data_IF_999238427539
#
_entry.id   IF_999238427539
#
_cell.length_a   1.000
_cell.length_b   1.000
_cell.length_c   1.000
_cell.angle_alpha   90.00
_cell.angle_beta   90.00
_cell.angle_gamma   90.00
#
_symmetry.space_group_name_H-M   'P 1'
#
loop_
_entity.id
_entity.type
_entity.pdbx_description
1 polymer ?
#
# COMPACT_ATOMS: atom_id res chain seq x y z
N UNK A 1 5.78 15.65 3.68
CA UNK A 1 4.65 15.27 4.73
C UNK A 1 3.60 16.21 4.72
N UNK A 2 3.60 17.44 4.42
CA UNK A 2 2.51 18.01 4.38
C UNK A 2 1.65 17.65 2.97
N UNK A 3 2.40 17.67 1.98
CA UNK A 3 0.96 16.75 0.99
C UNK A 3 0.51 15.48 0.75
N UNK A 4 0.81 14.86 2.16
CA UNK A 4 0.29 13.74 2.86
C UNK A 4 -1.83 14.12 3.69
N UNK A 5 -1.42 14.86 4.32
CA UNK A 5 -1.92 15.54 5.44
C UNK A 5 -2.92 16.54 4.35
N UNK A 6 -2.51 17.63 3.47
CA UNK A 6 -3.41 17.99 2.37
C UNK A 6 -4.27 17.42 1.52
N UNK A 7 -3.10 16.02 0.74
CA UNK A 7 -4.53 14.99 0.41
C UNK A 7 -5.11 14.42 0.87
N UNK A 8 -4.98 13.86 2.04
CA UNK A 8 -6.35 13.39 2.84
C UNK A 8 -7.08 14.66 3.19
N UNK A 9 -7.01 15.83 3.94
CA UNK A 9 -7.85 17.05 4.03
C UNK A 9 -8.69 17.33 2.80
N UNK A 10 -8.31 17.54 1.48
CA UNK A 10 -8.55 17.58 0.85
C UNK A 10 -9.79 16.81 -0.26
N UNK A 11 -9.47 15.56 0.33
CA UNK A 11 -10.89 14.57 0.45
C UNK A 11 -12.14 15.21 1.39
N UNK A 12 -11.37 15.69 2.43
CA UNK A 12 -12.46 16.29 3.19
C UNK A 12 -12.88 17.62 3.03
N UNK A 13 -12.27 18.53 2.29
CA UNK A 13 -12.26 19.87 2.27
C UNK A 13 -13.35 20.58 1.86
N UNK A 14 -14.33 20.10 0.19
CA UNK A 14 -14.93 20.38 0.00
C UNK A 14 -16.26 19.26 -0.57
N UNK A 15 -17.35 20.17 0.17
CA UNK A 15 -18.67 19.62 -0.03
C UNK A 15 -18.64 18.42 -1.20
N UNK A 16 -17.92 18.29 -2.69
CA UNK A 16 -17.95 17.88 -3.86
C UNK A 16 -17.07 16.79 -3.31
N UNK A 17 -15.96 16.93 -3.00
CA UNK A 17 -14.83 15.76 -2.40
C UNK A 17 -15.43 15.06 -1.81
N UNK A 18 -15.98 15.30 -0.52
CA UNK A 18 -16.63 14.44 0.33
C UNK A 18 -17.68 13.67 0.01
N UNK A 19 -18.54 14.29 -0.89
CA UNK A 19 -19.58 12.80 -1.99
C UNK A 19 -19.03 11.93 -2.02
N UNK A 20 -17.61 12.57 -3.68
CA UNK A 20 -17.04 11.52 -4.37
C UNK A 20 -16.01 10.87 -3.67
N UNK A 21 -15.58 10.94 -2.32
CA UNK A 21 -14.94 9.93 -1.37
C UNK A 21 -16.18 8.61 -0.65
N UNK A 22 -17.16 10.09 -0.27
CA UNK A 22 -18.38 9.28 0.24
C UNK A 22 -18.60 7.99 -0.88
N UNK A 23 -19.21 8.25 -2.17
CA UNK A 23 -19.66 7.02 -3.11
C UNK A 23 -19.00 5.97 -3.24
N UNK A 24 -17.47 5.79 -2.96
CA UNK A 24 -16.12 4.68 -3.02
C UNK A 24 -16.44 4.15 -1.72
N UNK A 25 -16.49 5.02 -0.55
CA UNK A 25 -16.37 4.07 0.76
C UNK A 25 -17.15 3.26 0.84
N UNK A 26 -18.33 4.08 0.70
CA UNK A 26 -19.86 3.21 1.11
C UNK A 26 -19.82 1.56 0.94
N UNK A 27 -18.41 0.87 0.28
CA UNK A 27 -19.40 -0.36 -0.12
C UNK A 27 -18.36 -0.87 1.05
N UNK A 28 -17.06 -0.22 1.92
CA UNK A 28 -16.53 -0.72 2.92
C UNK A 28 -17.97 -0.90 4.26
N UNK A 29 -19.07 -0.31 4.27
CA UNK A 29 -19.92 -0.42 5.46
C UNK A 29 -20.22 -2.35 5.24
N UNK A 30 -20.22 -2.80 4.47
CA UNK A 30 -20.39 -4.35 4.58
C UNK A 30 -19.07 -5.22 4.45
N UNK A 31 -19.11 -5.62 5.72
CA UNK A 31 -17.72 -6.03 6.48
C UNK A 31 -17.47 -7.46 5.36
N UNK A 32 -18.15 -8.15 4.71
CA UNK A 32 -17.69 -9.17 3.86
C UNK A 32 -16.97 -8.57 2.91
N UNK A 33 -16.96 -7.06 2.19
CA UNK A 33 -16.58 -6.87 1.31
C UNK A 33 -15.22 -5.46 1.67
N UNK A 34 -15.37 -5.20 2.89
CA UNK A 34 -14.00 -4.67 3.46
C UNK A 34 -13.22 -5.56 4.31
N UNK A 35 -13.49 -6.61 4.27
CA UNK A 35 -12.41 -7.60 5.12
C UNK A 35 -11.59 -7.95 4.01
N UNK A 36 -11.39 -8.39 3.06
CA UNK A 36 -10.45 -8.49 2.32
C UNK A 36 -9.83 -7.26 1.60
N UNK A 37 -10.04 -5.74 1.53
CA UNK A 37 -9.71 -4.67 1.63
C UNK A 37 -9.06 -4.71 2.93
N UNK A 38 -9.40 -4.88 4.25
CA UNK A 38 -8.34 -4.38 5.54
C UNK A 38 -7.45 -5.61 5.60
N UNK A 39 -7.57 -6.70 4.78
CA UNK A 39 -6.44 -7.79 4.74
C UNK A 39 -5.40 -7.23 4.08
N UNK A 40 -5.69 -7.10 2.98
CA UNK A 40 -4.59 -6.15 2.17
C UNK A 40 -3.65 -4.98 2.96
N UNK A 41 -4.37 -4.02 3.89
CA UNK A 41 -3.63 -3.02 4.18
C UNK A 41 -2.81 -3.60 5.86
N UNK A 42 -3.47 -4.81 6.47
CA UNK A 42 -2.56 -5.09 7.25
C UNK A 42 -1.75 -5.75 7.41
N UNK A 43 -1.44 -6.67 5.86
CA UNK A 43 -0.28 -7.84 5.37
C UNK A 43 0.73 -6.26 5.25
N UNK A 44 0.43 -5.11 4.25
CA UNK A 44 0.86 -4.55 3.56
C UNK A 44 1.89 -3.90 5.31
N UNK A 45 1.12 -3.65 6.26
CA UNK A 45 1.84 -3.31 7.30
C UNK A 45 2.82 -4.41 7.69
N UNK A 46 2.17 -5.50 7.78
CA UNK A 46 3.28 -6.51 8.47
C UNK A 46 4.90 -6.41 7.36
N UNK A 47 4.32 -6.72 5.77
CA UNK A 47 5.44 -6.55 5.06
C UNK A 47 6.29 -5.55 4.77
N UNK A 48 5.70 -4.15 5.15
CA UNK A 48 7.03 -3.19 5.44
C UNK A 48 7.41 -3.37 6.97
N UNK A 49 7.43 -3.92 7.63
CA UNK A 49 8.03 -4.34 9.21
C UNK A 49 8.76 -5.11 8.39
N UNK A 50 9.42 -6.08 7.77
CA UNK A 50 9.75 -7.21 7.17
C UNK A 50 10.90 -6.16 6.87
N UNK A 51 10.68 -5.52 5.41
CA UNK A 51 11.33 -4.28 5.05
C UNK A 51 12.20 -3.99 5.66
N UNK A 52 11.87 -3.17 6.50
CA UNK A 52 12.75 -2.15 8.00
C UNK A 52 13.60 -3.22 8.38
N UNK A 53 13.43 -4.67 8.64
CA UNK A 53 14.28 -5.29 8.67
C UNK A 53 15.09 -5.96 8.14
N UNK A 54 15.23 -6.10 7.08
CA UNK A 54 16.02 -6.15 5.52
C UNK A 54 17.42 -5.45 5.77
N UNK A 55 18.31 -6.04 5.54
CA UNK A 55 19.63 -5.41 5.50
C UNK A 55 19.90 -4.18 4.55
N UNK A 56 19.95 -2.91 4.84
CA UNK A 56 20.15 -1.79 4.30
C UNK A 56 20.02 -1.13 2.92
N UNK A 57 20.92 -2.14 1.86
CA UNK A 57 20.81 -2.07 0.86
C UNK A 57 19.74 -2.29 0.14
N UNK A 58 18.88 -3.13 0.99
CA UNK A 58 17.64 -4.18 0.29
C UNK A 58 16.35 -3.40 0.90
N UNK A 59 16.57 -2.13 1.46
CA UNK A 59 14.82 -1.37 2.05
C UNK A 59 14.43 -0.83 1.28
N UNK A 60 15.36 -0.29 0.08
CA UNK A 60 14.40 0.33 -0.59
C UNK A 60 13.78 -0.36 -1.67
N UNK A 61 14.46 -1.36 -2.34
CA UNK A 61 13.83 -2.21 -3.01
C UNK A 61 13.01 -2.73 -2.30
N UNK A 62 12.73 -3.20 -1.14
CA UNK A 62 11.89 -3.89 -0.95
C UNK A 62 10.49 -3.51 -0.69
N UNK A 63 10.80 -2.21 -0.12
CA UNK A 63 9.67 -1.06 -0.55
C UNK A 63 8.94 -0.77 -1.55
N UNK A 64 9.49 -0.89 -2.90
CA UNK A 64 9.45 -0.69 -4.13
C UNK A 64 8.55 -1.63 -4.68
N UNK A 65 9.14 -2.53 -4.22
CA UNK A 65 8.50 -3.97 -4.87
C UNK A 65 7.01 -4.19 -3.64
N UNK A 66 6.98 -4.95 -2.66
CA UNK A 66 6.20 -5.10 -1.77
C UNK A 66 4.91 -3.70 -2.44
N UNK A 67 5.40 -2.38 -2.56
CA UNK A 67 4.44 -1.44 -2.85
C UNK A 67 3.36 -1.62 -4.01
N UNK A 68 3.82 -2.77 -5.11
CA UNK A 68 3.31 -3.39 -6.39
C UNK A 68 2.05 -4.65 -5.83
N UNK A 69 2.75 -4.99 -4.71
CA UNK A 69 2.04 -6.03 -4.15
C UNK A 69 0.79 -5.80 -3.82
N UNK A 70 1.11 -4.96 -2.84
CA UNK A 70 -0.35 -4.21 -2.13
C UNK A 70 -1.31 -3.50 -3.17
N UNK A 71 -0.22 -2.30 -4.14
CA UNK A 71 -1.59 -1.91 -5.03
C UNK A 71 -2.23 -3.11 -5.91
N UNK A 72 -2.00 -4.15 -6.28
CA UNK A 72 -2.09 -5.41 -6.78
C UNK A 72 -3.55 -5.48 -5.76
N UNK A 73 -2.56 -6.55 -4.54
CA UNK A 73 -4.03 -6.83 -3.69
C UNK A 73 -5.04 -5.95 -3.78
N UNK A 74 -4.49 -4.21 -3.10
CA UNK A 74 -5.96 -3.86 -2.69
C UNK A 74 -7.04 -3.12 -3.83
N UNK A 75 -6.28 -3.07 -5.17
CA UNK A 75 -7.36 -3.14 -5.92
C UNK A 75 -7.84 -3.98 -6.39
N UNK A 76 -7.50 -5.46 -6.79
CA UNK A 76 -8.27 -6.72 -7.23
C UNK A 76 -9.60 -6.79 -5.81
N UNK A 77 -9.22 -6.40 -5.16
CA UNK A 77 -9.87 -6.68 -3.50
C UNK A 77 -11.46 -5.86 -3.56
N UNK A 78 -11.39 -4.35 -4.33
CA UNK A 78 -12.00 -2.98 -4.52
C UNK A 78 -12.47 -3.42 -5.79
N UNK A 79 -12.05 -4.01 -6.85
CA UNK A 79 -12.68 -4.79 -8.17
C UNK A 79 -13.84 -5.54 -7.58
N UNK A 80 -13.36 -6.66 -6.72
CA UNK A 80 -14.22 -7.18 -6.62
C UNK A 80 -15.60 -7.48 -5.61
N UNK A 81 -15.24 -6.55 -4.60
CA UNK A 81 -16.16 -6.13 -3.61
C UNK A 81 -16.80 -4.90 -3.61
N UNK A 82 -16.40 -3.94 -4.46
CA UNK A 82 -17.06 -2.42 -5.40
C UNK A 82 -17.14 -1.88 -6.16
N UNK A 83 -16.55 -2.82 -7.46
CA UNK A 83 -16.48 -2.88 -8.53
C UNK A 83 -15.85 -1.79 -8.94
N UNK A 84 -16.06 -1.40 -10.50
CA UNK A 84 -14.96 -0.74 -11.85
C UNK A 84 -15.03 0.65 -11.65
N UNK A 85 -16.04 1.59 -10.81
CA UNK A 85 -15.54 2.80 -10.84
C UNK A 85 -14.86 3.37 -9.42
N UNK A 86 -14.65 2.43 -8.48
CA UNK A 86 -14.33 2.43 -7.24
C UNK A 86 -12.72 1.95 -7.41
N UNK A 87 -12.35 1.12 -8.56
CA UNK A 87 -10.90 0.97 -9.17
C UNK A 87 -10.20 2.53 -9.64
N UNK A 88 -11.11 3.15 -10.27
CA UNK A 88 -10.86 4.10 -11.21
C UNK A 88 -9.95 5.31 -9.95
N UNK A 89 -11.25 5.43 -9.13
CA UNK A 89 -10.78 6.52 -7.94
C UNK A 89 -9.69 6.02 -7.05
N UNK A 90 -10.00 4.85 -6.52
CA UNK A 90 -9.06 4.32 -5.31
C UNK A 90 -6.91 4.46 -6.54
N UNK A 91 -7.40 3.86 -7.74
CA UNK A 91 -5.94 4.00 -8.40
C UNK A 91 -5.10 5.58 -8.33
N UNK A 92 -6.32 6.39 -8.81
CA UNK A 92 -6.03 7.88 -8.45
C UNK A 92 -5.40 8.37 -6.84
N UNK A 93 -6.09 7.65 -6.42
CA UNK A 93 -6.00 8.18 -4.90
C UNK A 93 -4.14 7.15 -4.17
N UNK A 94 -4.07 6.38 -4.79
CA UNK A 94 -2.52 5.57 -4.45
C UNK A 94 -1.68 6.70 -5.26
N UNK A 95 -1.70 6.75 -6.94
CA UNK A 95 -0.83 7.51 -7.20
C UNK A 95 -0.63 9.03 -6.95
N UNK A 96 -1.60 9.92 -6.53
CA UNK A 96 -1.80 11.18 -5.29
C UNK A 96 -0.92 10.58 -4.17
N UNK A 97 -0.87 9.66 -3.59
CA UNK A 97 -0.30 9.56 -2.05
C UNK A 97 1.14 8.72 -2.41
N UNK A 98 1.54 7.92 -3.34
CA UNK A 98 3.26 7.70 -3.29
C UNK A 98 3.74 8.72 -4.00
N UNK A 99 3.01 9.79 -4.67
CA UNK A 99 3.60 10.89 -5.00
C UNK A 99 5.40 10.89 -5.93
N UNK A 100 5.71 12.12 -6.84
CA UNK A 100 6.66 12.15 -7.54
C UNK A 100 8.29 11.54 -7.25
N UNK A 101 8.24 11.37 -5.99
CA UNK A 101 9.47 11.25 -5.13
C UNK A 101 9.50 9.72 -4.86
N UNK A 102 8.52 8.77 -4.29
CA UNK A 102 8.36 7.04 -4.84
C UNK A 102 8.64 6.92 -6.28
N UNK A 103 8.29 7.26 -7.22
CA UNK A 103 8.12 7.17 -9.18
C UNK A 103 9.97 7.07 -9.47
N UNK A 104 10.48 8.32 -8.81
CA UNK A 104 11.83 8.80 -8.73
C UNK A 104 13.16 8.13 -8.34
N UNK A 105 12.55 7.23 -6.57
CA UNK A 105 13.09 6.39 -6.17
C UNK A 105 13.50 4.86 -6.28
N UNK A 106 12.03 4.60 -6.79
CA UNK A 106 11.58 3.24 -7.13
C UNK A 106 11.73 3.11 -9.16
N UNK A 107 12.33 4.02 -9.91
CA UNK A 107 12.38 3.84 -11.59
C UNK A 107 13.47 2.72 -11.71
N UNK A 108 13.86 1.93 -11.62
CA UNK A 108 14.40 0.87 -11.68
C UNK A 108 14.06 -0.38 -10.99
N UNK A 109 12.72 0.19 -10.50
CA UNK A 109 11.76 -1.20 -10.08
C UNK A 109 10.35 -0.59 -9.91
N UNK A 110 9.87 0.05 -11.28
CA UNK A 110 8.77 0.50 -11.43
C UNK A 110 7.81 -0.33 -11.61
N UNK A 111 8.20 -1.67 -11.85
CA UNK A 111 6.80 -2.86 -11.98
C UNK A 111 7.37 -4.41 -11.33
N UNK A 112 6.36 -5.04 -11.09
CA UNK A 112 6.22 -6.18 -10.81
C UNK A 112 7.59 -7.30 -11.66
N UNK A 113 8.10 -7.10 -12.66
CA UNK A 113 8.48 -7.16 -13.59
C UNK A 113 10.08 -7.12 -13.34
N UNK A 114 10.21 -6.06 -13.42
CA UNK A 114 12.13 -5.11 -12.86
C UNK A 114 11.77 -5.59 -11.63
N UNK A 115 11.13 -6.11 -10.93
CA UNK A 115 11.28 -6.50 -9.43
C UNK A 115 11.89 -7.89 -9.27
N UNK A 116 11.26 -8.85 -10.08
CA UNK A 116 10.97 -10.20 -10.47
C UNK A 116 12.74 -10.15 -11.14
N UNK A 117 13.35 -8.94 -12.09
CA UNK A 117 14.60 -8.89 -12.69
C UNK A 117 15.66 -8.92 -12.01
N UNK A 118 15.40 -7.61 -11.32
CA UNK A 118 16.56 -6.65 -10.25
C UNK A 118 16.53 -7.09 -9.09
N UNK A 119 15.77 -6.90 -8.49
CA UNK A 119 16.15 -7.28 -6.58
C UNK A 119 16.01 -8.74 -6.13
N UNK A 120 16.34 -8.89 -5.04
CA UNK A 120 16.78 -10.22 -3.97
C UNK A 120 15.70 -11.17 -4.33
N UNK A 121 15.82 -12.06 -4.55
CA UNK A 121 14.79 -13.35 -4.96
C UNK A 121 14.23 -13.75 -4.23
N UNK A 122 15.17 -13.75 -3.05
CA UNK A 122 14.76 -14.85 -1.66
C UNK A 122 13.54 -13.54 -1.19
N UNK A 123 14.00 -12.09 -0.92
CA UNK A 123 13.52 -11.21 -0.47
C UNK A 123 12.14 -10.95 -1.40
N UNK A 124 11.92 -10.68 -2.52
CA UNK A 124 11.06 -10.70 -3.31
C UNK A 124 9.72 -11.69 -2.66
N UNK A 125 10.35 -12.81 -2.70
CA UNK A 125 9.49 -14.42 -2.73
C UNK A 125 8.69 -14.26 -1.36
N UNK A 126 9.46 -13.96 0.21
CA UNK A 126 9.00 -12.95 1.31
C UNK A 126 8.11 -12.38 1.22
N UNK A 127 8.13 -11.12 0.74
CA UNK A 127 7.12 -9.90 0.58
C UNK A 127 5.55 -10.40 -0.05
N UNK A 128 6.07 -11.01 -0.95
CA UNK A 128 4.62 -12.16 -2.03
C UNK A 128 4.13 -12.57 -1.33
N UNK A 129 4.73 -13.88 -0.29
CA UNK A 129 4.40 -14.64 0.78
C UNK A 129 3.54 -13.55 1.29
N UNK A 130 3.77 -12.92 2.61
CA UNK A 130 3.01 -11.98 3.17
C UNK A 130 1.88 -11.88 2.50
N UNK A 131 2.26 -11.00 1.43
CA UNK A 131 0.68 -10.18 0.82
C UNK A 131 -0.45 -10.99 0.33
N UNK A 132 0.24 -12.14 -0.06
CA UNK A 132 -0.76 -13.32 -0.76
C UNK A 132 -0.99 -14.22 0.07
N UNK A 133 -0.58 -14.46 1.51
CA UNK A 133 -1.00 -15.34 2.41
C UNK A 133 -2.81 -15.27 3.50
N UNK A 134 -3.38 -16.23 3.31
CA UNK A 134 -4.90 -16.45 3.47
C UNK A 134 -4.76 -16.74 5.12
N UNK A 135 -3.62 -16.57 5.74
CA UNK A 135 -3.56 -16.97 7.28
C UNK A 135 -4.08 -16.12 8.40
N UNK A 136 -4.79 -16.46 9.50
CA UNK A 136 -5.16 -15.42 9.99
C UNK A 136 -4.33 -14.55 10.76
N UNK A 137 -4.32 -12.96 10.56
CA UNK A 137 -3.31 -12.28 10.81
C UNK A 137 -3.45 -11.77 12.53
N UNK A 138 -2.17 -12.65 13.35
CA UNK A 138 -2.14 -12.42 14.51
C UNK A 138 -2.00 -10.49 14.97
N UNK A 139 -2.15 -10.70 16.60
CA UNK A 139 -1.84 -8.93 16.73
C UNK A 139 -0.73 -8.02 15.90
N UNK A 140 -0.92 -7.08 15.15
CA UNK A 140 -0.48 -6.01 14.80
C UNK A 140 0.45 -5.44 15.41
N UNK A 141 2.11 -5.62 15.41
CA UNK A 141 2.92 -4.43 15.98
C UNK A 141 2.58 -3.14 15.92
N UNK A 142 2.35 -2.58 14.62
CA UNK A 142 2.42 -1.37 14.35
C UNK A 142 0.76 -0.91 13.73
N UNK A 143 -0.07 -0.15 14.33
CA UNK A 143 -0.82 0.12 13.53
C UNK A 143 -1.48 1.19 12.61
N UNK A 144 -0.30 1.11 11.92
CA UNK A 144 -0.19 2.28 10.50
C UNK A 144 1.30 1.88 10.11
N UNK A 145 1.60 2.76 8.99
CA UNK A 145 3.03 2.44 8.32
C UNK A 145 4.02 3.79 9.18
N UNK A 146 3.37 4.91 9.79
CA UNK A 146 4.16 5.88 10.46
C UNK A 146 5.49 5.73 11.19
N UNK A 147 5.09 4.76 12.16
CA UNK A 147 6.19 3.97 12.99
C UNK A 147 7.35 3.39 12.47
N UNK A 148 6.93 2.69 11.18
CA UNK A 148 7.80 1.95 10.42
C UNK A 148 8.77 2.96 9.27
N UNK A 149 8.34 3.77 8.69
CA UNK A 149 8.78 4.66 7.97
C UNK A 149 9.63 5.62 8.81
N UNK A 150 9.67 6.10 9.98
CA UNK A 150 9.94 6.97 10.91
C UNK A 150 11.42 6.14 11.74
N UNK A 151 11.24 4.60 11.61
CA UNK A 151 12.06 4.12 11.96
C UNK A 151 13.47 3.50 10.51
N UNK A 152 12.99 3.38 9.21
CA UNK A 152 13.77 3.15 8.29
C UNK A 152 14.36 4.93 8.21
N UNK A 153 13.36 5.61 8.21
CA UNK A 153 14.41 7.46 8.47
C UNK A 153 15.61 7.37 9.07
N UNK A 154 15.17 6.90 10.29
CA UNK A 154 16.57 6.94 11.32
C UNK A 154 17.57 6.48 11.42
N UNK A 155 17.33 5.23 10.41
CA UNK A 155 18.14 4.07 10.30
C UNK A 155 19.20 4.30 9.16
N UNK A 156 18.61 5.28 8.02
CA UNK A 156 19.16 5.36 7.11
C UNK A 156 20.51 5.86 6.95
#
# INVERSE_FOLDING_TARGET
MNDLVNGINQRCAGPGERAEFGKHIQCFHDDSKAAPIRNCINRHIIMMERVSNLDKPLRLGGACCGSHFFRKCFIDSIQNGCGGDSVDYFNEMIDASIGQNLELMCKELSDINQCEAKFDAKSLSELKTIIESNEPIGPLKYKTLIPIIVKMLKEA
#
